data_IF_882795584958
#
_entry.id   IF_882795584958
#
_cell.length_a   1.000
_cell.length_b   1.000
_cell.length_c   1.000
_cell.angle_alpha   90.00
_cell.angle_beta   90.00
_cell.angle_gamma   90.00
#
_symmetry.space_group_name_H-M   'P 1'
#
loop_
_entity.id
_entity.type
_entity.pdbx_description
1 polymer ?
#
# COMPACT_ATOMS: atom_id res chain seq x y z
N UNK A 1 -39.03 38.90 -27.44
CA UNK A 1 -37.76 38.52 -26.06
C UNK A 1 -37.47 39.65 -24.90
N UNK A 2 -38.38 39.36 -23.92
CA UNK A 2 -38.55 40.34 -23.04
C UNK A 2 -37.30 40.54 -22.38
N UNK A 3 -36.77 41.64 -21.75
CA UNK A 3 -35.35 42.11 -20.99
C UNK A 3 -35.05 41.25 -19.84
N UNK A 4 -36.15 40.70 -19.20
CA UNK A 4 -35.86 39.89 -18.53
C UNK A 4 -35.42 38.42 -19.24
N UNK A 5 -35.47 38.06 -19.95
CA UNK A 5 -35.30 37.02 -20.53
C UNK A 5 -33.15 36.73 -20.82
N UNK A 6 -33.48 37.94 -21.56
CA UNK A 6 -31.90 38.65 -21.49
C UNK A 6 -30.75 38.64 -20.35
N UNK A 7 -31.34 39.33 -19.65
CA UNK A 7 -30.53 39.68 -17.64
C UNK A 7 -30.46 38.03 -17.35
N UNK A 8 -31.83 37.10 -17.75
CA UNK A 8 -31.27 35.73 -16.92
C UNK A 8 -30.49 34.82 -17.77
N UNK A 9 -30.07 35.11 -19.10
CA UNK A 9 -29.52 34.36 -20.11
C UNK A 9 -27.73 34.83 -19.77
N UNK A 10 -27.67 36.11 -19.14
CA UNK A 10 -26.06 36.84 -19.44
C UNK A 10 -26.01 36.08 -17.46
N UNK A 11 -26.77 35.89 -17.06
CA UNK A 11 -26.31 35.41 -15.46
C UNK A 11 -26.38 34.24 -15.50
N UNK A 12 -26.81 33.42 -16.27
CA UNK A 12 -26.42 32.10 -15.98
C UNK A 12 -25.36 31.68 -17.06
N UNK A 13 -24.91 32.59 -18.12
CA UNK A 13 -23.58 32.46 -18.84
C UNK A 13 -22.48 32.83 -18.04
N UNK A 14 -22.14 34.18 -17.27
CA UNK A 14 -21.87 34.43 -16.13
C UNK A 14 -21.17 33.50 -15.27
N UNK A 15 -22.33 32.77 -14.48
CA UNK A 15 -21.97 31.56 -13.78
C UNK A 15 -21.65 30.27 -13.65
N UNK A 16 -21.57 30.09 -15.47
CA UNK A 16 -20.80 28.86 -16.05
C UNK A 16 -19.28 29.33 -16.17
N UNK A 17 -19.27 30.31 -16.46
CA UNK A 17 -17.93 30.50 -16.66
C UNK A 17 -17.13 30.37 -15.17
N UNK A 18 -17.45 30.86 -14.88
CA UNK A 18 -17.22 31.02 -13.30
C UNK A 18 -16.74 29.96 -12.30
N UNK A 19 -17.67 28.75 -12.71
CA UNK A 19 -17.62 27.62 -12.42
C UNK A 19 -16.49 26.74 -13.13
N UNK A 20 -16.61 27.02 -14.61
CA UNK A 20 -15.60 26.48 -15.24
C UNK A 20 -13.98 27.23 -14.89
N UNK A 21 -13.69 28.76 -14.67
CA UNK A 21 -12.46 29.23 -13.86
C UNK A 21 -12.16 28.51 -12.71
N UNK A 22 -13.27 28.39 -11.60
CA UNK A 22 -12.95 27.92 -10.22
C UNK A 22 -12.57 26.28 -10.80
N UNK A 23 -12.47 25.45 -11.12
CA UNK A 23 -12.39 24.26 -11.64
C UNK A 23 -11.04 24.14 -12.45
N UNK A 24 -10.65 25.27 -13.18
CA UNK A 24 -8.80 25.16 -13.78
C UNK A 24 -8.44 25.38 -12.53
N UNK A 25 -8.82 26.40 -12.20
CA UNK A 25 -7.63 26.77 -10.67
C UNK A 25 -7.56 25.52 -9.74
N UNK A 26 -8.42 25.12 -9.52
CA UNK A 26 -8.36 24.12 -8.28
C UNK A 26 -7.48 22.82 -8.83
N UNK A 27 -7.31 22.69 -10.53
CA UNK A 27 -6.60 21.86 -10.87
C UNK A 27 -5.48 22.12 -11.49
N UNK A 28 -4.90 23.54 -11.58
CA UNK A 28 -3.86 23.91 -11.39
C UNK A 28 -3.25 23.93 -10.28
N UNK A 29 -3.62 24.29 -9.36
CA UNK A 29 -3.34 23.74 -7.90
C UNK A 29 -2.52 21.89 -7.48
N UNK A 30 -2.91 21.46 -8.73
CA UNK A 30 -2.10 20.24 -8.67
C UNK A 30 -0.53 20.11 -9.15
N UNK A 31 -0.13 21.12 -10.46
CA UNK A 31 0.42 21.12 -10.83
C UNK A 31 1.64 22.13 -9.82
N UNK A 32 0.76 23.25 -9.21
CA UNK A 32 1.42 24.18 -8.34
C UNK A 32 2.30 23.05 -7.25
N UNK A 33 1.25 22.67 -6.25
CA UNK A 33 1.50 21.77 -5.17
C UNK A 33 2.83 20.27 -5.56
N UNK A 34 2.39 19.98 -6.87
CA UNK A 34 3.53 18.68 -7.26
C UNK A 34 4.80 19.54 -7.55
N UNK A 35 4.79 21.14 -7.71
CA UNK A 35 6.16 21.64 -8.08
C UNK A 35 6.67 21.60 -6.58
N UNK A 36 5.95 22.15 -5.97
CA UNK A 36 6.45 23.33 -4.43
C UNK A 36 7.30 21.98 -4.06
N UNK A 37 6.63 20.66 -3.85
CA UNK A 37 7.90 19.39 -2.71
C UNK A 37 8.94 19.17 -3.00
N UNK A 38 9.07 19.05 -4.39
CA UNK A 38 10.84 18.95 -5.12
C UNK A 38 11.49 20.39 -4.72
N UNK A 39 10.79 21.51 -4.51
CA UNK A 39 11.44 23.08 -4.42
C UNK A 39 12.04 23.06 -3.78
N UNK A 40 11.05 22.57 -2.58
CA UNK A 40 11.46 22.72 -0.72
C UNK A 40 12.09 22.06 -0.62
N UNK A 41 12.29 20.99 -0.92
CA UNK A 41 13.01 19.55 -0.44
C UNK A 41 14.50 20.20 -0.87
N UNK A 42 14.99 20.56 -2.09
CA UNK A 42 16.52 20.69 -2.67
C UNK A 42 16.54 22.13 -2.05
N UNK A 43 15.82 23.42 -1.91
CA UNK A 43 16.24 24.52 -0.60
C UNK A 43 16.38 23.77 0.75
N UNK A 44 15.65 23.02 1.21
CA UNK A 44 15.86 22.78 2.59
C UNK A 44 16.90 22.04 2.99
N UNK A 45 17.43 21.14 1.78
CA UNK A 45 18.88 20.08 1.61
C UNK A 45 20.47 21.15 2.16
N UNK A 46 19.88 22.40 0.48
CA UNK A 46 20.69 23.31 0.95
C UNK A 46 21.22 23.87 2.37
N UNK A 47 20.11 23.89 3.02
CA UNK A 47 20.23 24.89 4.52
C UNK A 47 20.42 23.33 5.71
N UNK A 48 20.74 22.35 5.66
CA UNK A 48 21.29 21.73 6.57
C UNK A 48 22.75 21.37 6.51
N UNK A 49 23.59 22.03 7.39
CA UNK A 49 24.83 21.18 7.21
C UNK A 49 25.11 19.90 7.55
N UNK A 50 25.89 19.44 6.56
CA UNK A 50 26.14 17.65 6.57
C UNK A 50 25.10 16.85 6.15
N UNK A 51 24.46 16.99 5.87
CA UNK A 51 23.08 16.58 5.34
C UNK A 51 23.49 16.04 3.53
N UNK A 52 23.19 14.47 3.70
CA UNK A 52 23.61 13.78 2.44
C UNK A 52 22.40 13.89 1.55
N UNK A 53 22.11 14.43 0.26
CA UNK A 53 20.94 14.70 -0.22
C UNK A 53 20.77 12.64 -1.16
N UNK A 54 21.95 12.50 -1.31
CA UNK A 54 22.03 11.02 -2.02
C UNK A 54 21.65 9.69 -0.64
N UNK A 55 22.12 9.93 0.63
CA UNK A 55 22.29 8.91 1.44
C UNK A 55 20.95 9.29 2.48
N UNK A 56 20.49 10.25 2.76
CA UNK A 56 20.04 10.39 3.95
C UNK A 56 18.32 10.73 3.58
N UNK A 57 17.22 10.35 4.26
CA UNK A 57 16.10 10.37 3.68
C UNK A 57 15.38 12.16 3.90
N UNK A 58 14.12 11.95 3.15
CA UNK A 58 13.53 13.26 3.10
C UNK A 58 13.20 13.89 4.63
N UNK A 59 12.87 13.00 5.20
CA UNK A 59 11.78 12.33 6.33
C UNK A 59 12.84 13.14 7.67
N UNK A 60 14.02 12.82 7.34
CA UNK A 60 15.38 13.66 8.63
C UNK A 60 15.34 15.16 7.77
N UNK A 61 14.92 15.77 6.99
CA UNK A 61 14.56 17.02 7.08
C UNK A 61 14.04 17.64 8.27
N UNK A 62 12.30 17.16 8.09
CA UNK A 62 11.91 17.43 9.59
C UNK A 62 11.66 16.23 10.95
N UNK A 63 12.56 15.80 11.11
CA UNK A 63 13.04 15.08 12.26
C UNK A 63 13.12 15.33 13.28
N UNK A 64 12.55 15.66 14.60
CA UNK A 64 12.54 15.79 15.74
C UNK A 64 13.69 16.02 16.03
N UNK A 65 14.32 17.74 15.58
CA UNK A 65 15.32 18.82 16.11
C UNK A 65 16.23 18.31 15.03
N UNK A 66 16.38 18.42 13.82
CA UNK A 66 16.53 19.02 12.64
C UNK A 66 16.48 20.70 12.30
N UNK A 67 17.44 20.94 12.10
CA UNK A 67 17.29 22.60 11.82
C UNK A 67 16.61 23.27 10.62
N UNK A 68 16.86 22.35 9.67
CA UNK A 68 15.38 22.85 8.86
C UNK A 68 13.90 22.32 8.89
N UNK A 69 13.31 21.82 9.94
CA UNK A 69 11.78 21.11 10.20
C UNK A 69 11.16 22.49 10.44
N UNK A 70 11.66 23.83 10.86
CA UNK A 70 10.66 25.24 10.49
C UNK A 70 10.57 25.86 9.57
N UNK A 71 11.30 25.39 8.51
CA UNK A 71 11.27 25.54 6.79
C UNK A 71 10.72 24.54 6.27
N UNK A 72 10.53 23.23 6.30
CA UNK A 72 10.13 21.87 5.45
C UNK A 72 8.86 21.67 5.55
N UNK A 73 8.15 21.67 7.14
CA UNK A 73 7.02 21.72 7.56
C UNK A 73 5.76 22.39 7.00
N UNK A 74 6.17 23.68 6.94
CA UNK A 74 5.23 24.70 6.47
C UNK A 74 5.42 24.72 4.72
N UNK A 75 6.17 24.18 3.89
CA UNK A 75 6.13 24.24 2.60
C UNK A 75 5.57 22.88 2.19
N UNK A 76 6.11 21.59 3.20
CA UNK A 76 5.28 20.50 2.58
C UNK A 76 3.93 21.14 2.90
N UNK A 77 3.43 21.49 4.00
CA UNK A 77 1.83 21.69 4.28
C UNK A 77 1.55 22.87 3.87
N UNK A 78 1.96 23.46 2.73
CA UNK A 78 1.53 24.49 1.80
C UNK A 78 1.49 23.24 0.64
N UNK A 79 2.60 22.35 -0.26
CA UNK A 79 1.93 21.11 -1.17
C UNK A 79 0.94 20.81 -1.12
N UNK A 80 0.53 20.36 0.20
CA UNK A 80 -0.12 19.29 0.78
C UNK A 80 -1.45 20.11 0.41
N UNK A 81 -1.35 21.24 0.68
CA UNK A 81 -2.73 21.88 0.78
C UNK A 81 -3.39 22.22 -0.44
N UNK A 82 -2.21 22.72 -1.48
CA UNK A 82 -2.64 22.69 -2.82
C UNK A 82 -3.09 21.82 -3.70
N UNK A 83 -2.65 20.20 -3.29
CA UNK A 83 -2.69 19.39 -3.56
C UNK A 83 -4.52 18.51 -2.92
N UNK A 84 -4.74 19.34 -1.88
CA UNK A 84 -6.49 19.01 -1.53
C UNK A 84 -7.00 19.74 -2.15
N UNK A 85 -6.88 20.92 -2.98
CA UNK A 85 -7.76 21.86 -3.85
C UNK A 85 -7.40 20.95 -5.18
N UNK A 86 -6.61 20.43 -5.27
CA UNK A 86 -6.37 19.28 -6.73
C UNK A 86 -7.29 18.48 -6.62
N UNK A 87 -7.90 17.35 -5.14
CA UNK A 87 -8.35 16.40 -5.35
C UNK A 87 -10.21 17.03 -5.16
N UNK A 88 -10.40 18.34 -4.67
CA UNK A 88 -11.71 18.73 -5.36
C UNK A 88 -11.99 19.09 -6.31
N UNK A 89 -10.81 19.75 -7.10
CA UNK A 89 -10.82 19.86 -8.65
C UNK A 89 -10.47 18.86 -9.51
N UNK A 90 -10.33 17.69 -9.21
CA UNK A 90 -10.66 16.32 -10.00
C UNK A 90 -12.26 15.66 -9.63
N UNK A 91 -12.55 15.76 -8.34
CA UNK A 91 -14.01 15.71 -7.86
C UNK A 91 -15.12 16.53 -8.64
N UNK A 92 -14.54 18.24 -9.30
CA UNK A 92 -15.36 18.69 -9.74
C UNK A 92 -15.49 17.98 -11.88
N UNK A 93 -14.14 17.41 -11.77
CA UNK A 93 -13.89 17.33 -12.88
C UNK A 93 -14.47 15.72 -13.38
N UNK A 94 -14.84 14.98 -12.55
CA UNK A 94 -15.55 13.64 -13.08
C UNK A 94 -17.14 13.66 -13.71
N UNK A 95 -17.76 14.46 -14.15
CA UNK A 95 -18.94 14.83 -14.87
C UNK A 95 -19.20 13.18 -14.53
N UNK A 96 -19.57 13.05 -13.54
CA UNK A 96 -20.57 11.25 -12.89
C UNK A 96 -19.74 10.28 -13.28
N UNK A 97 -18.62 10.26 -13.98
CA UNK A 97 -17.60 9.29 -13.53
C UNK A 97 -16.61 9.12 -12.22
N UNK A 98 -17.43 7.94 -11.61
CA UNK A 98 -17.23 7.13 -10.13
C UNK A 98 -15.99 7.07 -9.89
N UNK A 99 -14.77 6.41 -11.00
CA UNK A 99 -13.91 5.95 -10.53
C UNK A 99 -13.13 7.46 -10.59
N UNK A 100 -13.20 8.48 -11.25
CA UNK A 100 -12.75 10.19 -11.14
C UNK A 100 -13.08 10.20 -9.70
N UNK A 101 -14.50 10.41 -9.06
CA UNK A 101 -14.72 10.81 -7.83
C UNK A 101 -14.25 10.00 -6.77
N UNK A 102 -14.13 8.56 -7.07
CA UNK A 102 -12.82 7.96 -5.85
C UNK A 102 -11.23 7.75 -5.97
N UNK A 103 -11.00 8.60 -7.18
CA UNK A 103 -9.57 8.85 -7.20
C UNK A 103 -9.38 9.85 -6.52
N UNK A 104 -10.88 11.05 -6.43
CA UNK A 104 -10.47 12.22 -5.60
C UNK A 104 -10.70 12.29 -4.16
N UNK A 105 -11.36 11.43 -3.96
CA UNK A 105 -11.37 11.29 -2.95
C UNK A 105 -9.66 10.65 -1.48
N UNK A 106 -9.43 9.19 -2.78
CA UNK A 106 -8.32 8.87 -2.02
C UNK A 106 -7.27 9.67 -1.96
N UNK A 107 -7.07 10.98 -3.49
CA UNK A 107 -5.91 11.87 -3.53
C UNK A 107 -6.64 12.49 -2.14
N UNK A 108 -7.62 13.29 -1.85
CA UNK A 108 -8.07 13.83 -0.47
C UNK A 108 -7.96 13.53 0.64
N UNK A 109 -7.83 11.81 0.91
CA UNK A 109 -7.19 11.27 2.37
C UNK A 109 -5.61 11.47 2.55
N UNK A 110 -4.90 11.06 1.34
CA UNK A 110 -3.71 11.03 0.79
C UNK A 110 -3.11 12.21 1.49
N UNK A 111 -3.41 13.40 0.53
CA UNK A 111 -3.04 14.82 1.44
C UNK A 111 -3.48 15.11 2.38
N UNK A 112 -4.43 14.63 3.25
CA UNK A 112 -5.31 14.96 4.50
C UNK A 112 -3.89 14.21 5.79
N UNK A 113 -3.69 13.10 5.32
CA UNK A 113 -2.58 12.19 5.87
C UNK A 113 -1.32 12.73 6.08
N UNK A 114 -0.74 13.54 4.68
CA UNK A 114 0.38 14.35 4.72
C UNK A 114 0.24 15.64 5.75
N UNK A 115 -1.20 16.00 5.57
CA UNK A 115 -1.10 17.53 5.55
C UNK A 115 -0.79 17.47 7.66
N UNK A 116 -1.83 16.17 7.92
CA UNK A 116 -2.28 16.11 9.67
C UNK A 116 -1.18 15.37 10.02
N UNK A 117 -1.18 13.80 9.86
CA UNK A 117 -0.78 12.03 10.49
C UNK A 117 0.76 12.78 10.25
N UNK A 118 1.36 12.99 9.70
CA UNK A 118 2.74 13.33 9.16
C UNK A 118 3.63 14.09 10.22
N UNK A 119 2.62 15.18 10.50
CA UNK A 119 3.08 16.52 11.73
C UNK A 119 2.69 15.61 12.88
N UNK A 120 2.01 14.77 13.30
CA UNK A 120 1.36 14.30 14.50
C UNK A 120 2.58 13.24 14.76
N UNK A 121 2.87 12.41 14.03
CA UNK A 121 3.72 11.31 13.72
C UNK A 121 5.18 12.03 13.29
N UNK A 122 6.06 12.71 13.36
CA UNK A 122 7.60 13.16 12.98
C UNK A 122 8.58 12.35 13.68
N UNK A 123 9.51 11.36 12.91
CA UNK A 123 10.60 10.64 13.18
C UNK A 123 11.57 11.47 13.98
N UNK A 124 12.15 10.64 14.61
CA UNK A 124 13.92 11.08 15.73
C UNK A 124 14.87 11.18 14.61
N UNK A 125 15.78 11.96 15.21
CA UNK A 125 17.53 12.10 13.98
C UNK A 125 17.78 10.28 14.17
N UNK A 126 18.29 10.20 13.12
CA UNK A 126 18.87 9.02 12.76
C UNK A 126 20.22 8.69 13.91
N UNK A 127 20.37 7.33 14.36
CA UNK A 127 20.73 6.91 15.84
C UNK A 127 19.94 7.11 17.02
N UNK A 128 18.94 7.28 17.02
CA UNK A 128 18.20 7.42 17.88
C UNK A 128 17.23 6.36 18.11
N UNK A 129 17.07 5.51 19.31
CA UNK A 129 16.17 4.64 19.69
C UNK A 129 14.92 5.04 19.27
N UNK A 130 14.37 3.75 18.52
CA UNK A 130 13.10 3.62 17.89
C UNK A 130 11.60 3.89 18.75
N UNK A 131 10.74 4.63 19.26
CA UNK A 131 9.67 5.49 19.48
C UNK A 131 8.69 4.91 18.65
N UNK A 132 7.30 4.83 19.98
CA UNK A 132 6.10 4.38 18.77
C UNK A 132 5.57 5.71 17.85
N UNK A 133 6.30 6.89 17.94
CA UNK A 133 6.35 7.84 16.63
C UNK A 133 6.87 7.66 15.40
N UNK A 134 7.90 6.74 15.42
CA UNK A 134 8.65 6.45 14.41
C UNK A 134 8.26 5.55 13.97
N UNK A 135 7.48 4.43 14.45
CA UNK A 135 6.87 3.24 13.96
C UNK A 135 5.50 4.03 13.49
N UNK A 136 4.81 4.70 13.76
CA UNK A 136 3.62 5.62 13.06
C UNK A 136 3.83 6.39 11.76
N UNK A 137 5.37 6.58 11.98
CA UNK A 137 6.09 7.38 10.62
C UNK A 137 5.67 6.76 9.34
N UNK A 138 6.84 5.23 10.10
CA UNK A 138 6.80 4.18 8.99
C UNK A 138 5.72 3.77 8.55
N UNK A 139 4.86 3.68 9.24
CA UNK A 139 3.61 2.94 8.94
C UNK A 139 2.53 3.80 7.90
N UNK A 140 2.84 5.24 7.70
CA UNK A 140 2.50 6.29 7.16
C UNK A 140 2.93 6.40 6.10
N UNK A 141 4.24 6.12 6.00
CA UNK A 141 5.31 5.95 4.64
C UNK A 141 4.93 5.20 3.68
N UNK A 142 4.01 4.11 4.08
CA UNK A 142 3.55 2.95 3.12
C UNK A 142 2.28 4.05 2.61
N UNK A 143 1.78 4.79 2.87
CA UNK A 143 0.67 5.47 2.26
C UNK A 143 -0.44 4.66 1.52
N UNK A 144 -1.20 3.78 1.87
CA UNK A 144 -2.34 3.07 0.74
C UNK A 144 -3.18 4.30 0.32
N UNK A 145 -3.17 5.12 0.48
CA UNK A 145 -4.47 6.45 0.03
C UNK A 145 -3.79 7.03 -1.34
N UNK A 146 -2.18 6.66 -1.52
CA UNK A 146 -1.63 7.14 -2.48
C UNK A 146 -1.60 5.99 -3.64
N UNK A 147 -1.70 4.69 -3.08
CA UNK A 147 -1.33 4.03 -3.96
C UNK A 147 -2.96 3.42 -4.30
N UNK A 148 -4.02 3.46 -3.38
CA UNK A 148 -5.04 3.60 -4.21
C UNK A 148 -5.62 4.47 -4.69
N UNK A 149 -4.88 5.72 -5.10
CA UNK A 149 -5.30 6.84 -5.73
C UNK A 149 -4.35 6.62 -6.90
N UNK A 150 -3.41 6.06 -7.42
CA UNK A 150 -3.20 5.90 -8.69
C UNK A 150 -3.66 4.50 -9.23
N UNK A 151 -3.84 4.08 -8.16
CA UNK A 151 -4.32 2.25 -9.19
C UNK A 151 -5.91 2.67 -10.08
N UNK A 152 -6.47 3.82 -9.37
CA UNK A 152 -7.62 4.20 -9.50
C UNK A 152 -7.51 5.26 -10.91
N UNK A 153 -6.48 6.06 -10.78
CA UNK A 153 -5.66 6.60 -11.83
C UNK A 153 -5.73 5.87 -13.09
N UNK A 154 -4.86 4.53 -12.99
CA UNK A 154 -5.34 3.66 -14.07
C UNK A 154 -6.22 3.00 -14.63
N UNK A 155 -7.36 2.96 -13.44
CA UNK A 155 -8.64 2.17 -13.97
C UNK A 155 -9.79 3.20 -14.93
N UNK A 156 -9.11 4.74 -14.50
CA UNK A 156 -10.39 5.56 -14.75
C UNK A 156 -9.77 6.33 -16.04
N UNK A 157 -8.12 6.17 -16.40
CA UNK A 157 -8.32 6.61 -17.75
C UNK A 157 -7.93 5.38 -18.89
N UNK A 158 -7.19 5.96 -19.87
CA UNK A 158 -7.14 5.05 -21.07
C UNK A 158 -6.01 5.12 -22.07
N UNK A 159 -5.65 4.61 -22.24
CA UNK A 159 -4.58 5.02 -23.78
C UNK A 159 -3.12 5.28 -22.98
N UNK A 160 -2.28 6.23 -23.50
CA UNK A 160 -0.92 6.60 -22.91
C UNK A 160 -1.03 6.55 -21.28
N UNK A 161 -1.20 7.56 -20.89
CA UNK A 161 -1.88 7.75 -19.78
C UNK A 161 -1.93 6.74 -18.21
N UNK A 162 -2.63 5.55 -18.85
CA UNK A 162 -2.86 4.20 -17.92
C UNK A 162 -1.45 4.17 -18.10
N UNK A 163 -0.71 3.67 -19.69
CA UNK A 163 0.78 2.86 -19.50
C UNK A 163 1.43 3.98 -18.30
N UNK A 164 1.05 5.30 -18.59
CA UNK A 164 2.29 5.86 -17.87
C UNK A 164 2.09 5.20 -16.23
N UNK A 165 0.67 5.60 -15.68
CA UNK A 165 0.10 6.10 -14.12
C UNK A 165 0.87 3.87 -13.82
N UNK A 166 0.38 2.97 -14.95
CA UNK A 166 0.80 1.45 -14.31
C UNK A 166 2.58 1.22 -14.24
N UNK A 167 3.26 2.34 -15.08
CA UNK A 167 4.81 2.38 -15.05
C UNK A 167 5.07 3.54 -14.18
N UNK A 168 4.62 4.02 -13.01
CA UNK A 168 4.22 5.21 -12.23
C UNK A 168 4.74 3.87 -10.73
N UNK A 169 3.49 3.33 -10.95
CA UNK A 169 3.19 2.10 -9.59
C UNK A 169 4.64 1.57 -9.54
N UNK A 170 5.05 0.81 -10.09
CA UNK A 170 5.97 -0.08 -10.30
C UNK A 170 7.42 0.68 -10.36
N UNK A 171 7.45 2.00 -10.52
CA UNK A 171 8.78 2.40 -10.47
C UNK A 171 8.64 2.85 -8.97
N UNK A 172 7.64 3.37 -8.53
CA UNK A 172 7.92 3.81 -6.85
C UNK A 172 7.97 2.91 -6.45
N UNK A 173 7.18 1.91 -6.55
CA UNK A 173 7.01 0.80 -5.72
C UNK A 173 8.52 0.10 -5.25
N UNK A 174 9.30 -0.36 -6.42
CA UNK A 174 10.60 -0.47 -6.39
C UNK A 174 11.71 -0.06 -5.39
N UNK A 175 11.32 1.22 -5.93
CA UNK A 175 12.62 2.27 -5.04
C UNK A 175 11.75 2.78 -3.70
N UNK A 176 10.81 3.16 -3.78
CA UNK A 176 10.11 2.80 -1.97
C UNK A 176 10.71 1.76 -1.46
N UNK A 177 10.19 0.41 -1.52
CA UNK A 177 11.41 -0.74 -0.70
C UNK A 177 12.33 -0.65 -0.69
N UNK A 178 13.50 -0.44 -2.43
CA UNK A 178 15.21 0.07 -1.68
C UNK A 178 14.71 0.63 -0.51
N UNK A 179 14.60 1.90 -0.25
CA UNK A 179 14.34 3.43 0.62
C UNK A 179 14.09 2.43 2.06
N UNK A 180 13.07 1.50 2.23
CA UNK A 180 12.56 1.01 3.44
C UNK A 180 13.87 0.09 3.75
N UNK A 181 14.39 -1.09 3.08
CA UNK A 181 15.21 -1.49 3.66
C UNK A 181 16.61 -1.20 4.31
N UNK A 182 16.43 0.41 4.43
CA UNK A 182 17.50 1.03 5.30
C UNK A 182 17.01 1.70 6.88
N UNK A 183 16.03 1.20 6.78
CA UNK A 183 15.14 1.85 8.14
C UNK A 183 15.82 1.55 9.67
N UNK A 184 16.22 0.63 9.69
CA UNK A 184 16.93 -0.38 10.31
C UNK A 184 18.88 0.49 10.72
N UNK A 185 19.17 0.60 9.77
CA UNK A 185 20.32 1.13 9.35
C UNK A 185 20.47 2.71 9.72
N UNK A 186 19.14 3.26 9.56
CA UNK A 186 18.89 4.77 9.93
C UNK A 186 18.47 4.69 11.53
N UNK A 187 18.25 3.62 12.11
CA UNK A 187 18.22 4.00 13.81
C UNK A 187 19.37 3.58 14.34
N UNK A 188 19.89 3.02 13.63
CA UNK A 188 21.87 2.16 14.78
C UNK A 188 22.64 2.92 13.84
N UNK A 189 22.29 4.30 13.13
CA UNK A 189 22.93 5.38 12.63
C UNK A 189 24.31 4.97 12.06
N UNK A 190 23.96 4.04 11.07
CA UNK A 190 25.00 3.22 10.13
C UNK A 190 24.63 4.26 9.10
N UNK A 191 25.58 4.13 8.11
CA UNK A 191 25.64 4.88 6.82
C UNK A 191 24.39 3.71 5.87
N UNK A 192 23.78 4.83 4.77
CA UNK A 192 22.56 4.20 4.12
C UNK A 192 22.66 4.86 2.63
N UNK A 193 23.56 4.11 1.91
CA UNK A 193 23.83 4.12 0.62
C UNK A 193 22.87 4.81 -0.06
N UNK A 194 22.87 5.64 -1.46
CA UNK A 194 21.72 5.64 -1.74
C UNK A 194 20.07 5.70 -1.59
N UNK A 195 19.59 5.93 -0.06
CA UNK A 195 18.26 5.43 0.45
C UNK A 195 17.41 6.94 0.21
N UNK A 196 18.45 8.39 0.13
CA UNK A 196 17.97 9.51 -0.14
C UNK A 196 17.41 9.41 -1.34
N UNK A 197 18.41 9.11 -2.17
CA UNK A 197 18.20 9.43 -3.63
C UNK A 197 17.07 8.54 -4.46
N UNK A 198 16.80 6.94 -3.84
CA UNK A 198 15.78 6.39 -4.02
C UNK A 198 14.38 6.88 -3.24
N UNK A 199 14.35 7.08 -2.25
CA UNK A 199 13.24 7.87 -1.82
C UNK A 199 12.93 9.55 -2.95
N UNK A 200 13.46 10.05 -3.04
CA UNK A 200 13.29 11.67 -4.08
C UNK A 200 13.02 10.74 -5.02
N UNK A 201 13.46 10.19 -5.77
CA UNK A 201 13.39 9.30 -7.17
C UNK A 201 11.59 9.13 -6.96
N UNK A 202 11.60 8.21 -5.86
CA UNK A 202 9.76 7.93 -5.77
C UNK A 202 8.90 8.80 -5.76
N UNK A 203 9.33 9.66 -4.73
CA UNK A 203 8.56 11.17 -4.61
C UNK A 203 8.27 11.84 -5.75
N UNK A 204 9.70 11.98 -6.02
CA UNK A 204 9.01 13.14 -7.53
C UNK A 204 8.60 12.10 -8.57
N UNK A 205 8.37 10.97 -8.81
CA UNK A 205 7.97 10.36 -9.48
C UNK A 205 6.43 10.33 -9.80
N UNK A 206 6.40 10.43 -7.96
CA UNK A 206 4.94 10.48 -7.69
C UNK A 206 4.32 12.15 -7.96
N UNK A 207 4.83 13.00 -7.48
CA UNK A 207 4.69 14.69 -7.67
C UNK A 207 4.48 14.94 -9.53
N UNK A 208 5.41 14.17 -10.11
CA UNK A 208 5.14 14.11 -11.87
C UNK A 208 3.99 13.63 -12.10
N UNK A 209 3.52 12.36 -11.72
CA UNK A 209 2.26 12.02 -11.97
C UNK A 209 0.81 12.88 -11.17
N UNK A 210 0.94 13.57 -9.92
CA UNK A 210 0.28 14.52 -9.76
C UNK A 210 0.29 15.73 -10.88
N UNK A 211 0.94 16.28 -11.29
CA UNK A 211 0.95 17.41 -12.28
C UNK A 211 0.55 16.80 -13.88
N UNK A 212 1.10 15.83 -14.16
CA UNK A 212 0.58 14.71 -15.15
C UNK A 212 -1.18 14.60 -15.34
N UNK A 213 -1.34 13.99 -14.10
CA UNK A 213 -3.13 14.13 -14.23
C UNK A 213 -3.64 15.43 -14.25
N UNK A 214 -3.17 16.55 -13.55
CA UNK A 214 -3.84 17.71 -13.35
C UNK A 214 -3.81 18.30 -15.21
N UNK A 215 -2.79 18.01 -15.64
CA UNK A 215 -2.45 17.90 -17.17
C UNK A 215 -3.09 17.26 -18.18
N UNK A 216 -3.86 16.05 -18.06
CA UNK A 216 -4.67 15.36 -18.64
C UNK A 216 -6.27 16.09 -18.19
N UNK A 217 -6.32 16.43 -17.16
CA UNK A 217 -7.54 16.99 -16.60
C UNK A 217 -8.20 18.53 -17.37
N UNK A 218 -6.97 18.95 -17.44
CA UNK A 218 -7.23 20.53 -17.88
C UNK A 218 -7.47 20.59 -19.36
N UNK A 219 -6.80 19.20 -20.29
CA UNK A 219 -6.82 19.34 -21.55
C UNK A 219 -8.27 18.51 -21.63
N UNK A 220 -8.92 17.92 -20.84
CA UNK A 220 -10.23 17.71 -20.93
C UNK A 220 -11.18 18.79 -21.14
N UNK A 221 -11.51 18.81 -22.47
CA UNK A 221 -12.58 20.13 -22.73
C UNK A 221 -13.79 19.59 -21.77
N UNK A 222 -15.23 20.39 -20.95
CA UNK A 222 -16.11 20.43 -20.57
C UNK A 222 -16.97 20.62 -21.86
N UNK A 223 -17.11 18.47 -22.21
CA UNK A 223 -18.28 18.11 -23.06
C UNK A 223 -19.47 19.12 -22.65
N UNK A 224 -20.10 19.39 -23.37
CA UNK A 224 -21.98 20.62 -23.23
C UNK A 224 -22.80 18.89 -23.15
N UNK A 225 -22.54 17.81 -23.93
CA UNK A 225 -23.16 16.79 -24.28
C UNK A 225 -23.23 15.81 -23.32
N UNK A 226 -22.50 15.36 -22.43
CA UNK A 226 -22.69 14.75 -21.39
C UNK A 226 -23.91 15.02 -20.23
N UNK A 227 -24.74 15.64 -20.59
CA UNK A 227 -26.33 16.02 -19.61
C UNK A 227 -27.19 14.46 -20.08
N UNK A 228 -27.32 13.93 -20.99
CA UNK A 228 -28.06 12.72 -21.46
C UNK A 228 -27.31 11.35 -20.78
N UNK A 229 -28.22 10.75 -20.13
CA UNK A 229 -27.79 9.24 -19.79
C UNK A 229 -26.89 9.03 -18.72
N UNK A 230 -26.47 9.12 -17.73
CA UNK A 230 -25.40 8.45 -17.17
C UNK A 230 -25.45 6.91 -16.76
N UNK A 231 -24.69 5.94 -17.70
CA UNK A 231 -25.05 4.87 -17.93
C UNK A 231 -24.45 4.45 -15.96
N UNK A 232 -25.20 3.98 -15.59
CA UNK A 232 -25.11 3.49 -14.27
C UNK A 232 -24.98 2.45 -14.31
N UNK A 233 -23.44 2.37 -14.04
CA UNK A 233 -22.34 1.46 -14.03
C UNK A 233 -22.47 1.59 -12.15
N UNK A 234 -23.20 0.78 -11.73
CA UNK A 234 -23.52 0.83 -9.77
C UNK A 234 -22.15 0.83 -9.35
N UNK A 235 -21.63 2.09 -8.28
CA UNK A 235 -20.73 2.08 -7.55
C UNK A 235 -20.57 0.89 -6.71
N UNK A 236 -20.99 0.13 -6.23
CA UNK A 236 -21.04 -1.20 -5.72
C UNK A 236 -19.73 -2.28 -6.71
N UNK A 237 -20.10 -2.14 -8.36
CA UNK A 237 -19.08 -2.90 -9.05
C UNK A 237 -17.37 -2.61 -9.22
N UNK A 238 -17.72 -0.90 -9.38
CA UNK A 238 -16.44 -0.83 -9.39
C UNK A 238 -15.52 -0.56 -8.03
N UNK A 239 -16.41 -0.45 -6.87
CA UNK A 239 -15.40 -0.94 -5.23
C UNK A 239 -15.29 -2.23 -5.65
N UNK A 240 -15.67 -3.40 -5.86
CA UNK A 240 -15.47 -4.52 -6.25
C UNK A 240 -14.74 -4.73 -6.66
N UNK A 241 -14.43 -4.81 -7.97
CA UNK A 241 -13.42 -4.91 -9.05
C UNK A 241 -12.01 -4.30 -8.24
N UNK A 242 -12.03 -2.83 -7.81
CA UNK A 242 -11.34 -2.74 -7.08
C UNK A 242 -10.34 -3.37 -5.99
N UNK A 243 -11.05 -3.86 -5.05
CA UNK A 243 -10.63 -4.56 -3.74
C UNK A 243 -10.70 -5.83 -4.31
N UNK A 244 -11.23 -6.62 -5.47
CA UNK A 244 -10.61 -8.08 -6.10
C UNK A 244 -9.25 -7.60 -6.18
N UNK A 245 -8.62 -6.12 -6.69
CA UNK A 245 -7.53 -6.47 -7.38
C UNK A 245 -6.45 -6.25 -6.01
N UNK A 246 -7.03 -5.85 -4.80
CA UNK A 246 -6.01 -5.96 -3.54
C UNK A 246 -5.48 -7.10 -3.57
N UNK A 247 -6.36 -8.60 -3.61
CA UNK A 247 -5.79 -9.60 -3.57
C UNK A 247 -4.51 -10.16 -4.72
N UNK A 248 -4.04 -9.26 -5.75
CA UNK A 248 -3.07 -9.25 -6.67
C UNK A 248 -2.07 -8.72 -5.87
N UNK A 249 -2.22 -7.07 -5.25
CA UNK A 249 -1.43 -6.56 -4.60
C UNK A 249 -1.08 -6.92 -3.19
N UNK A 250 -1.83 -7.64 -2.29
CA UNK A 250 -1.16 -7.94 -1.28
C UNK A 250 -0.18 -9.27 -1.55
N UNK A 251 -0.38 -10.06 -2.84
CA UNK A 251 0.29 -10.89 -2.70
C UNK A 251 1.58 -10.31 -3.51
N UNK A 252 1.84 -9.45 -4.45
CA UNK A 252 3.13 -8.58 -4.44
C UNK A 252 3.89 -7.78 -3.32
N UNK A 253 3.01 -7.52 -2.79
CA UNK A 253 3.52 -6.73 -1.50
C UNK A 253 4.21 -7.51 -0.90
N UNK A 254 3.65 -8.69 -0.27
CA UNK A 254 4.06 -10.08 0.73
C UNK A 254 5.82 -10.56 0.10
N UNK A 255 5.64 -10.56 -1.25
CA UNK A 255 6.23 -11.62 -2.19
C UNK A 255 7.60 -10.65 -1.98
N UNK A 256 7.58 -9.13 -2.24
CA UNK A 256 8.39 -7.82 -2.10
C UNK A 256 9.05 -7.98 -0.72
N UNK A 257 8.10 -7.75 0.30
CA UNK A 257 8.75 -8.35 1.81
C UNK A 257 9.78 -9.72 1.84
N UNK A 258 9.69 -10.46 1.33
CA UNK A 258 9.73 -11.76 1.58
C UNK A 258 11.21 -11.79 1.01
N UNK A 259 11.93 -10.78 -0.40
CA UNK A 259 12.90 -10.48 -0.98
C UNK A 259 13.75 -9.36 -0.22
N UNK A 260 12.98 -8.23 0.58
CA UNK A 260 13.49 -7.17 0.53
C UNK A 260 14.02 -6.67 2.12
N UNK A 261 13.08 -6.97 3.18
CA UNK A 261 13.37 -7.36 4.14
C UNK A 261 14.15 -8.19 4.89
N UNK A 262 14.90 -9.52 4.39
CA UNK A 262 15.69 -10.00 4.81
C UNK A 262 17.91 -9.17 4.55
N UNK A 263 17.55 -8.35 3.38
CA UNK A 263 18.42 -7.86 3.05
C UNK A 263 18.73 -6.98 4.05
N UNK A 264 17.78 -6.34 4.73
CA UNK A 264 18.68 -5.24 6.32
C UNK A 264 19.07 -5.92 7.32
N UNK A 265 19.07 -7.45 7.39
CA UNK A 265 19.48 -8.08 8.59
C UNK A 265 21.19 -9.27 7.77
N UNK A 266 21.80 -8.55 8.41
CA UNK A 266 23.47 -9.41 7.38
C UNK A 266 23.72 -10.72 7.75
N UNK A 267 22.90 -11.35 9.35
CA UNK A 267 22.85 -12.11 9.65
C UNK A 267 21.86 -13.46 9.44
N UNK A 268 21.05 -12.72 8.62
CA UNK A 268 19.93 -13.56 8.64
C UNK A 268 19.62 -14.39 7.34
N UNK A 269 19.58 -15.71 7.11
CA UNK A 269 19.61 -16.38 5.92
C UNK A 269 17.81 -16.77 6.31
N UNK A 270 17.83 -16.62 4.47
CA UNK A 270 16.48 -16.77 4.02
C UNK A 270 16.27 -18.47 3.93
N UNK A 271 17.16 -19.28 4.09
CA UNK A 271 17.33 -20.56 3.81
C UNK A 271 16.68 -21.67 5.00
N UNK A 272 17.44 -20.92 6.04
CA UNK A 272 17.43 -21.32 7.24
C UNK A 272 16.68 -20.80 8.67
N UNK A 273 16.46 -19.75 7.95
CA UNK A 273 15.35 -18.99 9.22
C UNK A 273 14.15 -18.65 8.57
N UNK A 274 13.20 -18.87 9.94
CA UNK A 274 12.03 -18.99 9.70
C UNK A 274 11.20 -16.67 9.17
N UNK A 275 10.66 -17.25 8.33
CA UNK A 275 10.06 -15.50 7.58
C UNK A 275 9.11 -14.66 9.23
N UNK A 276 8.78 -16.05 10.58
CA UNK A 276 8.45 -15.38 11.43
C UNK A 276 9.62 -14.51 12.39
N UNK A 277 10.69 -14.95 12.48
CA UNK A 277 12.25 -14.74 12.79
C UNK A 277 12.31 -13.15 12.38
N UNK A 278 11.51 -12.54 11.20
CA UNK A 278 12.06 -11.49 10.51
C UNK A 278 11.05 -10.49 11.20
N UNK A 279 10.09 -10.88 11.87
CA UNK A 279 9.24 -9.81 12.83
C UNK A 279 9.10 -10.07 14.75
N UNK A 280 10.20 -11.23 15.00
CA UNK A 280 10.48 -11.14 16.21
C UNK A 280 10.46 -10.02 17.08
N UNK A 281 10.67 -10.61 18.36
CA UNK A 281 10.86 -9.69 19.17
C UNK A 281 12.46 -9.13 19.13
N UNK A 282 12.72 -7.77 18.97
CA UNK A 282 14.51 -7.46 19.19
C UNK A 282 14.84 -7.64 17.71
N UNK A 283 14.15 -8.37 16.56
CA UNK A 283 14.64 -8.81 15.62
C UNK A 283 14.86 -6.73 15.07
N UNK A 284 16.25 -6.76 14.30
CA UNK A 284 16.52 -6.05 13.61
C UNK A 284 15.40 -5.43 12.31
N UNK A 285 14.59 -6.42 11.82
CA UNK A 285 13.71 -5.82 10.88
C UNK A 285 12.42 -5.77 11.38
N UNK A 286 11.68 -5.60 12.56
CA UNK A 286 10.99 -6.07 12.92
C UNK A 286 10.03 -4.72 12.82
N UNK A 287 10.92 -3.56 12.35
CA UNK A 287 10.30 -2.15 12.65
C UNK A 287 10.01 -2.29 10.91
N UNK A 288 10.36 -2.45 10.18
CA UNK A 288 10.43 -2.74 8.85
C UNK A 288 9.06 -3.77 8.73
N UNK A 289 8.65 -4.82 9.12
CA UNK A 289 7.77 -5.74 9.06
C UNK A 289 6.38 -5.26 9.46
N UNK A 290 6.45 -4.93 10.95
CA UNK A 290 4.93 -4.49 11.31
C UNK A 290 4.25 -3.38 10.62
N UNK A 291 4.52 -2.00 9.95
CA UNK A 291 3.97 -1.38 9.03
C UNK A 291 3.42 -1.98 7.81
N UNK A 292 4.67 -2.94 7.17
CA UNK A 292 3.96 -3.42 5.97
C UNK A 292 3.36 -4.51 5.91
N UNK A 293 3.19 -5.30 6.98
CA UNK A 293 2.37 -6.17 7.48
C UNK A 293 1.19 -6.16 7.21
N UNK A 294 0.82 -4.55 8.66
CA UNK A 294 -0.86 -4.14 8.57
C UNK A 294 -1.45 -3.88 7.23
N UNK A 295 -0.44 -2.81 6.40
CA UNK A 295 -1.01 -2.85 5.14
C UNK A 295 -1.33 -3.84 3.94
N UNK A 296 -0.48 -5.15 4.24
CA UNK A 296 -1.18 -6.17 3.77
C UNK A 296 -1.79 -6.62 4.36
N UNK A 297 -2.49 -6.85 5.17
CA UNK A 297 -3.76 -7.21 6.18
C UNK A 297 -4.79 -6.48 5.57
N UNK A 298 -4.66 -5.28 5.65
CA UNK A 298 -5.80 -4.44 5.07
C UNK A 298 -6.12 -4.81 3.37
N UNK A 299 -5.00 -4.80 2.56
CA UNK A 299 -5.55 -5.39 1.23
C UNK A 299 -5.80 -6.43 1.09
N UNK A 300 -5.70 -7.81 2.04
CA UNK A 300 -5.73 -8.68 1.86
C UNK A 300 -7.42 -9.15 2.32
N UNK A 301 -7.95 -8.13 3.51
CA UNK A 301 -8.95 -8.24 3.80
C UNK A 301 -9.71 -7.62 3.11
N UNK A 302 -9.39 -6.57 2.59
CA UNK A 302 -10.22 -5.35 1.25
C UNK A 302 -10.90 -7.00 0.20
N UNK A 303 -10.12 -7.75 0.07
CA UNK A 303 -10.07 -8.89 -1.24
C UNK A 303 -10.98 -9.58 -0.51
N UNK A 304 -10.71 -10.46 0.76
CA UNK A 304 -11.86 -10.90 1.35
C UNK A 304 -12.88 -10.92 1.40
N UNK A 305 -13.32 -9.51 1.70
CA UNK A 305 -14.60 -8.58 1.81
C UNK A 305 -14.97 -8.89 0.04
N UNK A 306 -14.47 -8.42 -1.28
CA UNK A 306 -14.78 -8.52 -2.04
C UNK A 306 -15.09 -9.62 -2.65
N UNK A 307 -14.29 -10.73 -2.42
CA UNK A 307 -14.53 -12.31 -2.60
C UNK A 307 -16.38 -12.78 -1.98
N UNK A 308 -16.58 -11.81 -0.89
CA UNK A 308 -17.71 -12.54 -0.31
C UNK A 308 -18.60 -11.14 -1.18
N UNK A 309 -18.69 -10.67 -1.21
CA UNK A 309 -19.59 -9.39 -2.25
C UNK A 309 -19.48 -9.96 -3.16
N UNK A 310 -18.48 -10.82 -3.98
CA UNK A 310 -18.87 -11.62 -5.35
C UNK A 310 -19.51 -12.77 -5.31
N UNK A 311 -19.99 -13.40 -4.27
CA UNK A 311 -20.28 -14.91 -4.16
C UNK A 311 -21.80 -15.32 -4.26
N UNK A 312 -22.22 -14.10 -4.95
CA UNK A 312 -23.85 -14.14 -5.50
C UNK A 312 -24.81 -15.21 -4.56
N UNK A 313 -25.37 -16.22 -5.17
CA UNK A 313 -26.08 -17.23 -4.37
C UNK A 313 -24.77 -18.72 -3.21
N UNK A 314 -23.75 -18.19 -4.07
CA UNK A 314 -22.76 -19.55 -3.73
C UNK A 314 -22.66 -19.32 -2.00
N UNK A 315 -22.95 -19.94 -1.41
CA UNK A 315 -22.40 -20.15 0.21
C UNK A 315 -21.14 -20.46 0.04
N UNK A 316 -20.63 -21.45 -0.43
CA UNK A 316 -19.20 -21.66 -0.40
C UNK A 316 -18.22 -20.16 -0.42
N UNK A 317 -18.19 -20.02 -1.99
CA UNK A 317 -17.54 -18.76 -2.13
C UNK A 317 -17.77 -17.76 -0.81
N UNK A 318 -18.97 -17.50 -0.55
CA UNK A 318 -19.12 -16.18 0.57
C UNK A 318 -18.22 -16.74 1.86
N UNK A 319 -18.59 -18.01 2.18
CA UNK A 319 -17.65 -18.74 3.11
C UNK A 319 -16.10 -18.53 3.15
N UNK A 320 -15.33 -18.24 1.95
CA UNK A 320 -13.97 -18.02 1.13
C UNK A 320 -13.75 -16.60 1.51
N UNK A 321 -14.96 -16.17 1.48
CA UNK A 321 -14.43 -14.34 1.71
C UNK A 321 -14.40 -14.60 2.85
N UNK A 322 -15.37 -14.84 3.94
CA UNK A 322 -15.07 -14.51 5.13
C UNK A 322 -13.78 -14.96 5.86
N UNK A 323 -12.93 -16.49 5.25
CA UNK A 323 -12.40 -16.91 5.99
C UNK A 323 -11.33 -16.00 5.86
N UNK A 324 -11.09 -15.02 4.59
CA UNK A 324 -9.62 -14.58 4.35
C UNK A 324 -9.90 -13.42 5.13
N UNK A 325 -11.01 -12.77 5.28
CA UNK A 325 -11.32 -11.81 6.33
C UNK A 325 -11.14 -12.05 7.53
N UNK A 326 -11.66 -13.43 8.08
CA UNK A 326 -11.06 -13.55 9.84
C UNK A 326 -9.29 -13.49 9.61
N UNK A 327 -8.99 -14.50 8.57
CA UNK A 327 -7.40 -14.38 8.46
C UNK A 327 -6.63 -13.01 8.32
N UNK A 328 -6.98 -12.49 7.70
CA UNK A 328 -6.85 -10.84 7.55
C UNK A 328 -6.55 -10.05 9.29
N UNK A 329 -7.81 -10.07 9.64
CA UNK A 329 -7.67 -9.57 11.05
C UNK A 329 -6.95 -10.24 11.94
N UNK A 330 -6.97 -11.32 12.43
CA UNK A 330 -5.77 -12.35 13.11
C UNK A 330 -4.32 -11.86 12.27
N UNK A 331 -4.21 -11.61 10.85
CA UNK A 331 -2.60 -10.70 10.83
C UNK A 331 -2.41 -9.30 11.23
N UNK A 332 -3.62 -9.28 11.53
CA UNK A 332 -3.41 -7.29 12.40
C UNK A 332 -2.29 -7.90 13.70
N UNK A 333 -3.03 -8.68 14.52
CA UNK A 333 -3.07 -9.12 16.12
C UNK A 333 -1.71 -10.07 16.33
N UNK A 334 -1.27 -10.40 15.07
CA UNK A 334 -0.40 -11.54 15.02
C UNK A 334 0.55 -11.54 16.30
N UNK A 335 0.89 -12.05 17.20
CA UNK A 335 1.32 -12.37 18.56
C UNK A 335 2.65 -12.79 18.12
N UNK A 336 4.01 -11.61 18.73
CA UNK A 336 5.34 -11.70 18.07
C UNK A 336 5.81 -12.76 18.70
N UNK A 337 6.70 -13.60 18.06
CA UNK A 337 7.66 -14.85 18.91
C UNK A 337 9.05 -14.04 18.92
N UNK A 338 9.82 -14.53 20.10
CA UNK A 338 11.22 -14.03 20.23
C UNK A 338 12.48 -15.14 19.14
N UNK A 339 13.23 -14.48 19.06
CA UNK A 339 14.42 -14.64 18.38
C UNK A 339 14.74 -16.04 19.08
N UNK A 340 15.52 -17.10 18.07
CA UNK A 340 15.73 -18.55 18.56
C UNK A 340 16.94 -18.73 19.80
N UNK A 341 17.47 -17.64 19.48
CA UNK A 341 18.44 -17.68 20.90
C UNK A 341 18.16 -17.54 22.42
N UNK A 342 17.15 -17.02 22.32
CA UNK A 342 16.12 -16.28 23.61
C UNK A 342 15.31 -17.24 24.22
N UNK A 343 14.67 -18.03 22.63
CA UNK A 343 13.58 -19.68 22.74
C UNK A 343 15.02 -20.39 23.35
N UNK A 344 16.20 -20.91 22.88
CA UNK A 344 16.81 -21.79 23.56
C UNK A 344 17.30 -21.54 25.08
N UNK A 345 17.49 -20.13 25.29
CA UNK A 345 18.26 -19.90 26.60
C UNK A 345 16.92 -20.24 27.29
N UNK A 346 15.78 -20.07 27.40
CA UNK A 346 14.60 -20.52 28.84
C UNK A 346 13.69 -18.93 28.18
N UNK A 347 13.59 -18.27 27.59
CA UNK A 347 13.36 -17.09 27.83
C UNK A 347 11.91 -16.82 26.78
N UNK A 348 11.57 -18.07 26.34
CA UNK A 348 9.98 -17.99 26.06
C UNK A 348 9.10 -17.65 26.96
N UNK A 349 8.03 -16.97 26.37
CA UNK A 349 6.64 -16.44 27.06
C UNK A 349 5.49 -17.09 26.10
N UNK A 350 4.30 -16.79 26.96
CA UNK A 350 3.38 -16.96 26.56
C UNK A 350 2.73 -16.24 25.01
N UNK A 351 3.59 -15.55 24.80
CA UNK A 351 3.45 -14.88 23.68
C UNK A 351 3.83 -15.80 21.99
N UNK A 352 5.19 -16.56 22.19
CA UNK A 352 5.28 -17.83 21.56
C UNK A 352 4.69 -18.66 21.48
N UNK A 353 4.22 -19.17 22.46
CA UNK A 353 2.95 -20.21 22.43
C UNK A 353 1.86 -19.64 21.72
N UNK A 354 1.20 -18.82 21.89
CA UNK A 354 0.31 -17.68 21.12
C UNK A 354 0.72 -17.73 20.04
N UNK A 355 1.67 -17.70 19.10
CA UNK A 355 2.25 -17.46 17.88
C UNK A 355 2.11 -18.68 17.43
N UNK A 356 2.56 -19.70 17.83
CA UNK A 356 2.50 -21.31 17.13
C UNK A 356 0.76 -21.42 16.90
N UNK A 357 0.21 -21.46 18.08
CA UNK A 357 -1.76 -21.82 17.97
C UNK A 357 -1.99 -20.90 16.89
N UNK A 358 -1.70 -19.40 16.79
CA UNK A 358 -1.80 -18.16 15.72
C UNK A 358 -1.69 -18.67 14.41
N UNK A 359 -0.82 -19.51 14.05
CA UNK A 359 0.21 -19.94 12.90
C UNK A 359 -0.82 -21.13 12.45
N UNK A 360 -1.33 -21.81 13.45
CA UNK A 360 -2.10 -23.04 12.92
C UNK A 360 -3.28 -22.96 12.87
N UNK A 361 -4.09 -21.78 13.53
CA UNK A 361 -5.44 -21.44 13.16
C UNK A 361 -5.47 -20.76 11.99
N UNK A 362 -4.79 -19.67 11.59
CA UNK A 362 -4.57 -19.25 10.32
C UNK A 362 -4.23 -20.27 8.77
N UNK A 363 -3.54 -21.30 9.35
CA UNK A 363 -3.21 -22.41 8.32
C UNK A 363 -4.71 -22.95 8.08
N UNK A 364 -5.02 -23.07 9.22
CA UNK A 364 -6.56 -24.34 9.16
C UNK A 364 -7.61 -23.28 8.31
N UNK A 365 -7.50 -21.73 8.99
CA UNK A 365 -9.07 -20.98 7.87
C UNK A 365 -8.00 -20.79 6.56
N UNK A 366 -7.04 -20.59 5.91
CA UNK A 366 -6.34 -20.88 4.94
C UNK A 366 -6.60 -21.75 3.70
N UNK A 367 -6.55 -22.96 4.75
CA UNK A 367 -7.16 -24.30 3.62
C UNK A 367 -8.51 -24.45 3.48
N UNK A 368 -9.48 -24.04 4.68
CA UNK A 368 -10.56 -23.73 4.49
C UNK A 368 -11.12 -22.89 2.98
N UNK A 369 -10.67 -21.99 3.34
CA UNK A 369 -10.86 -21.16 1.88
C UNK A 369 -10.24 -21.70 1.00
N UNK A 370 -9.62 -22.21 0.74
CA UNK A 370 -9.03 -23.16 -0.48
C UNK A 370 -10.08 -23.81 -1.02
N UNK A 371 -10.37 -25.06 0.16
CA UNK A 371 -10.94 -25.69 -0.45
C UNK A 371 -12.73 -25.42 -0.80
N UNK A 372 -13.39 -24.12 0.07
CA UNK A 372 -14.59 -24.10 0.03
C UNK A 372 -14.61 -23.11 -1.67
N UNK A 373 -13.44 -22.33 -1.77
CA UNK A 373 -13.11 -21.90 -3.49
C UNK A 373 -13.11 -23.17 -4.74
N UNK A 374 -12.40 -24.09 -4.04
CA UNK A 374 -12.58 -25.44 -5.01
C UNK A 374 -13.43 -25.93 -4.97
N UNK A 375 -14.58 -25.74 -4.14
CA UNK A 375 -15.85 -26.30 -4.36
C UNK A 375 -17.26 -25.45 -5.08
N UNK A 376 -16.44 -24.26 -4.81
CA UNK A 376 -17.52 -22.85 -5.25
C UNK A 376 -17.24 -22.63 -7.16
N UNK A 377 -15.99 -23.31 -7.21
CA UNK A 377 -15.49 -22.68 -8.92
C UNK A 377 -15.15 -23.93 -9.77
N UNK A 378 -15.06 -24.11 -11.23
CA UNK A 378 -14.71 -24.37 -12.32
C UNK A 378 -13.69 -25.54 -11.91
N UNK A 379 -13.87 -26.84 -12.50
CA UNK A 379 -13.19 -28.13 -12.88
C UNK A 379 -11.43 -27.24 -12.60
N UNK A 380 -11.25 -26.38 -13.81
CA UNK A 380 -9.45 -25.65 -13.74
C UNK A 380 -9.04 -25.39 -12.20
N UNK A 381 -10.24 -24.25 -11.46
CA UNK A 381 -9.62 -24.13 -10.56
C UNK A 381 -9.50 -25.09 -9.19
N UNK A 382 -10.24 -25.93 -9.03
CA UNK A 382 -10.43 -26.56 -8.36
C UNK A 382 -9.10 -27.83 -8.48
N UNK A 383 -8.70 -28.01 -9.15
CA UNK A 383 -7.53 -29.30 -9.29
C UNK A 383 -6.43 -27.71 -9.14
N UNK A 384 -6.40 -26.90 -9.65
CA UNK A 384 -5.20 -25.75 -9.28
C UNK A 384 -5.36 -25.46 -7.52
N UNK A 385 -6.48 -25.72 -7.04
CA UNK A 385 -7.17 -25.10 -5.45
C UNK A 385 -6.58 -26.29 -4.85
N UNK A 386 -6.73 -27.79 -5.11
CA UNK A 386 -6.48 -29.33 -4.82
C UNK A 386 -4.53 -29.41 -4.77
N UNK A 387 -4.12 -29.06 -5.72
CA UNK A 387 -2.67 -29.24 -6.56
C UNK A 387 -1.64 -28.11 -5.07
N UNK A 388 -2.32 -26.65 -4.99
CA UNK A 388 -1.51 -25.69 -3.93
C UNK A 388 -1.96 -26.67 -2.73
N UNK A 389 -3.25 -26.87 -1.85
CA UNK A 389 -3.23 -27.49 -0.90
C UNK A 389 -2.53 -28.82 -0.56
N UNK A 390 -1.93 -29.25 -1.37
CA UNK A 390 -1.37 -30.31 -1.19
C UNK A 390 0.58 -29.92 -1.19
N UNK A 391 0.59 -28.96 -1.97
CA UNK A 391 2.29 -27.99 -1.52
C UNK A 391 2.05 -27.58 -0.52
N UNK A 392 1.03 -26.83 0.09
CA UNK A 392 0.91 -26.08 1.45
C UNK A 392 1.33 -27.32 2.85
N UNK A 393 0.37 -28.29 2.80
CA UNK A 393 0.45 -29.54 3.19
C UNK A 393 1.80 -30.31 3.56
N UNK A 394 2.66 -30.63 2.44
CA UNK A 394 3.91 -30.78 2.07
C UNK A 394 4.77 -30.29 3.19
N UNK A 395 5.04 -28.82 2.51
CA UNK A 395 6.00 -28.03 2.86
C UNK A 395 5.31 -27.59 4.61
N UNK A 396 4.82 -28.02 5.26
CA UNK A 396 4.34 -27.17 6.44
C UNK A 396 4.67 -28.52 6.95
N UNK A 397 4.23 -29.49 6.53
CA UNK A 397 4.86 -30.56 7.69
C UNK A 397 6.48 -30.33 7.30
N UNK A 398 7.07 -30.40 6.79
CA UNK A 398 8.63 -30.23 6.30
C UNK A 398 9.04 -29.33 7.54
N UNK A 399 8.27 -28.08 7.49
CA UNK A 399 8.66 -26.85 8.05
C UNK A 399 8.72 -27.16 9.53
N UNK A 400 7.52 -28.03 9.90
CA UNK A 400 7.50 -28.18 11.24
C UNK A 400 8.39 -29.17 11.92
N UNK A 401 8.98 -30.30 11.29
CA UNK A 401 9.93 -31.11 11.73
C UNK A 401 11.06 -30.27 12.37
N UNK A 402 11.43 -29.37 11.67
CA UNK A 402 12.41 -28.82 12.14
C UNK A 402 12.10 -27.73 13.52
N UNK A 403 10.63 -27.68 14.05
CA UNK A 403 10.69 -26.51 14.87
C UNK A 403 10.85 -26.55 16.64
N UNK A 404 11.28 -28.19 16.84
CA UNK A 404 12.10 -28.30 18.25
C UNK A 404 13.31 -28.22 17.73
N UNK A 405 14.08 -28.14 16.83
CA UNK A 405 15.25 -27.40 16.35
C UNK A 405 15.41 -26.31 16.48
N UNK A 406 14.60 -25.30 16.18
CA UNK A 406 14.58 -24.06 16.20
C UNK A 406 14.41 -23.52 17.66
N UNK A 407 13.65 -24.29 18.32
CA UNK A 407 13.60 -24.15 19.98
C UNK A 407 15.19 -24.26 20.66
N UNK A 408 16.05 -24.85 20.17
CA UNK A 408 16.72 -25.55 20.47
C UNK A 408 17.89 -24.91 20.21
N UNK A 409 17.95 -23.76 19.50
CA UNK A 409 18.78 -23.01 18.01
C UNK A 409 19.79 -23.84 17.51
N UNK A 410 19.32 -24.97 16.96
CA UNK A 410 20.14 -25.90 16.59
C UNK A 410 19.80 -25.55 15.01
N UNK A 411 20.99 -25.85 13.81
CA UNK A 411 20.92 -25.69 12.63
C UNK A 411 19.00 -26.48 12.10
N UNK A 412 18.75 -25.47 10.90
CA UNK A 412 17.77 -25.70 10.66
C UNK A 412 17.84 -25.33 9.15
N UNK A 413 18.37 -26.12 8.22
CA UNK A 413 19.23 -25.80 7.26
C UNK A 413 18.32 -25.49 5.97
N UNK A 414 17.32 -26.03 5.92
CA UNK A 414 15.85 -25.77 4.86
C UNK A 414 14.22 -25.35 5.32
N UNK A 415 14.59 -25.26 6.43
CA UNK A 415 13.37 -24.60 6.89
C UNK A 415 12.84 -23.82 6.89
N UNK A 416 13.53 -22.08 6.33
CA UNK A 416 12.90 -21.22 5.98
C UNK A 416 12.73 -21.66 4.12
N UNK A 417 13.73 -22.13 3.75
CA UNK A 417 12.83 -22.46 2.04
C UNK A 417 11.72 -22.92 1.91
N UNK A 418 11.51 -24.24 2.95
CA UNK A 418 9.77 -24.64 3.20
C UNK A 418 9.14 -24.23 3.17
N UNK A 419 9.27 -22.78 4.32
CA UNK A 419 8.39 -21.60 4.96
C UNK A 419 7.81 -20.89 3.53
N UNK A 420 8.82 -20.72 3.01
CA UNK A 420 8.50 -19.54 1.67
C UNK A 420 7.70 -19.81 0.57
N UNK A 421 8.23 -21.21 0.11
CA UNK A 421 7.26 -22.08 -1.08
C UNK A 421 5.93 -22.37 -0.34
N UNK A 422 5.50 -22.69 1.07
CA UNK A 422 4.48 -22.91 1.89
C UNK A 422 3.79 -21.31 1.13
N UNK A 423 3.95 -20.13 1.80
CA UNK A 423 3.76 -19.07 1.44
C UNK A 423 3.70 -18.48 -0.13
N UNK A 424 4.81 -18.77 -0.90
CA UNK A 424 4.57 -18.06 -2.28
C UNK A 424 3.67 -19.02 -2.85
N UNK A 425 3.31 -20.84 -2.58
CA UNK A 425 2.46 -21.29 -3.21
C UNK A 425 0.73 -20.65 -2.76
N UNK A 426 0.73 -20.43 -1.34
CA UNK A 426 -0.55 -19.72 -1.20
C UNK A 426 -0.83 -18.03 -1.66
N UNK A 427 0.48 -17.28 -1.84
CA UNK A 427 0.40 -16.08 -2.57
C UNK A 427 -0.63 -15.95 -3.86
N UNK A 428 0.75 -17.33 -4.50
CA UNK A 428 -0.08 -17.48 -5.75
C UNK A 428 -1.54 -17.86 -6.61
N UNK A 429 -2.14 -18.75 -5.30
CA UNK A 429 -3.55 -18.76 -5.10
C UNK A 429 -4.53 -17.58 -4.83
N UNK A 430 -3.77 -16.83 -4.09
CA UNK A 430 -4.58 -15.99 -3.82
C UNK A 430 -4.44 -14.93 -5.21
N UNK A 431 -3.89 -14.60 -5.91
CA UNK A 431 -3.47 -13.75 -7.31
C UNK A 431 -4.17 -13.55 -7.90
N UNK A 432 -4.64 -15.56 -8.24
CA UNK A 432 -5.38 -16.55 -9.64
C UNK A 432 -6.98 -16.16 -9.42
N UNK A 433 -6.78 -16.53 -8.12
CA UNK A 433 -8.69 -16.54 -7.33
C UNK A 433 -8.69 -14.98 -7.51
N UNK A 434 -8.11 -13.95 -7.51
CA UNK A 434 -8.56 -12.41 -7.03
C UNK A 434 -8.89 -12.08 -8.97
N UNK A 435 -7.72 -12.64 -10.00
CA UNK A 435 -7.73 -12.84 -11.25
C UNK A 435 -8.65 -12.97 -11.87
N UNK A 436 -9.08 -14.84 -12.04
CA UNK A 436 -10.28 -15.32 -11.97
C UNK A 436 -11.87 -14.36 -11.67
N UNK A 437 -12.20 -14.38 -10.35
CA UNK A 437 -13.16 -13.40 -10.24
C UNK A 437 -13.37 -12.26 -10.82
N UNK A 438 -12.34 -11.06 -11.21
CA UNK A 438 -12.48 -9.85 -11.95
C UNK A 438 -12.84 -10.04 -13.73
N UNK A 439 -12.44 -11.55 -14.10
CA UNK A 439 -12.23 -11.75 -15.55
C UNK A 439 -14.36 -11.98 -15.61
N UNK A 440 -14.74 -12.97 -14.15
CA UNK A 440 -15.74 -13.36 -14.69
C UNK A 440 -17.47 -11.87 -14.24
N UNK A 441 -16.42 -10.99 -13.67
CA UNK A 441 -17.59 -9.62 -14.04
C UNK A 441 -16.83 -8.45 -14.49
N UNK A 442 -15.65 -8.80 -15.72
CA UNK A 442 -15.91 -8.45 -16.99
C UNK A 442 -16.77 -8.78 -18.27
N UNK A 443 -17.18 -9.91 -17.97
CA UNK A 443 -18.28 -10.60 -18.99
C UNK A 443 -19.26 -10.61 -18.38
#
# INVERSE_FOLDING_TARGET
MTTATAHQLVAATSTKEQHVALQRWLLACGIAGATLYPLADIFATTRYTGFSYRDQAVSELFAIGAPTSNLVVPLFSISSTLLLLFAMGIWRSANGRRSVQWLAVMMALNTLDALVLWNFFPMHMRGSQPMFTDLMHGLLAVDPFLLAAVVLGAVAFRGSFRVYTVGTILFTFVLAMMGFSYVTAVFAGEPTPWMGATERASQYATNLWYAMLAAVLLRERPSAQSLTTPRRVSMRVDLIRFALACGVFSAVLYSSMLIVIPLAWSEYSSASQTVSELSAIDAPTRMLWLPLGIVWALLYGAFGWAVWKSAASSRALRATGASIVVAAVAGIFWPPMHLREVLAAGGGTVSDTLHIVWTAANAVLTLLAMGLAAAALGRRFRVYSIATIVILLSAGVVTSMDAPRLEANLPTPWMGVWERVNIVAWLLWVAVLSALLRRQRLS
#
